data_IF_035244981200
#
_entry.id   IF_035244981200
#
_cell.length_a   1.000
_cell.length_b   1.000
_cell.length_c   1.000
_cell.angle_alpha   90.00
_cell.angle_beta   90.00
_cell.angle_gamma   90.00
#
_symmetry.space_group_name_H-M   'P 1'
#
loop_
_entity.id
_entity.type
_entity.pdbx_description
1 polymer ?
#
# COMPACT_ATOMS: atom_id res chain seq x y z
N UNK A 1 -34.01 27.74 -26.89
CA UNK A 1 -33.14 27.03 -25.71
C UNK A 1 -32.88 25.65 -25.75
N UNK A 2 -32.12 25.05 -26.28
CA UNK A 2 -32.05 23.99 -26.41
C UNK A 2 -30.95 23.54 -25.24
N UNK A 3 -31.71 22.60 -24.31
CA UNK A 3 -30.92 21.81 -22.86
C UNK A 3 -29.82 21.23 -23.82
N UNK A 4 -28.75 21.58 -22.99
CA UNK A 4 -27.54 20.59 -23.79
C UNK A 4 -27.63 19.62 -22.74
N UNK A 5 -27.40 18.38 -23.03
CA UNK A 5 -27.38 17.62 -21.99
C UNK A 5 -26.31 17.29 -22.52
N UNK A 6 -24.72 17.97 -21.19
CA UNK A 6 -23.82 17.07 -21.37
C UNK A 6 -23.68 15.97 -20.89
N UNK A 7 -23.71 15.18 -21.99
CA UNK A 7 -23.38 13.95 -22.14
C UNK A 7 -22.02 13.48 -21.09
N UNK A 8 -21.74 13.25 -19.55
CA UNK A 8 -20.61 13.25 -19.14
C UNK A 8 -19.78 11.58 -19.73
N UNK A 9 -18.66 12.56 -20.46
CA UNK A 9 -17.87 11.24 -20.88
C UNK A 9 -17.43 10.39 -19.81
N UNK A 10 -18.24 9.46 -18.95
CA UNK A 10 -18.32 8.19 -18.03
C UNK A 10 -16.98 7.74 -18.92
N UNK A 11 -15.90 7.94 -19.05
CA UNK A 11 -14.87 7.13 -18.98
C UNK A 11 -14.50 6.20 -17.69
N UNK A 12 -15.52 5.02 -18.01
CA UNK A 12 -15.53 4.32 -16.99
C UNK A 12 -14.63 3.92 -15.88
N UNK A 13 -14.28 4.69 -15.00
CA UNK A 13 -12.90 4.47 -14.21
C UNK A 13 -13.72 2.99 -13.32
N UNK A 14 -13.13 1.90 -14.03
CA UNK A 14 -13.58 0.36 -14.08
C UNK A 14 -12.56 0.05 -12.72
N UNK A 15 -12.88 -0.97 -12.12
CA UNK A 15 -11.60 -1.40 -11.39
C UNK A 15 -10.64 -2.23 -11.98
N UNK A 16 -10.88 -3.03 -12.93
CA UNK A 16 -10.12 -3.12 -14.15
C UNK A 16 -8.89 -2.44 -15.13
N UNK A 17 -9.59 -1.02 -15.03
CA UNK A 17 -8.75 0.39 -15.43
C UNK A 17 -7.70 0.65 -14.14
N UNK A 18 -7.90 0.87 -13.06
CA UNK A 18 -7.38 1.33 -12.09
C UNK A 18 -6.49 0.05 -11.72
N UNK A 19 -6.73 -1.57 -11.44
CA UNK A 19 -5.73 -2.57 -11.50
C UNK A 19 -4.74 -2.34 -12.51
N UNK A 20 -4.79 -2.22 -14.05
CA UNK A 20 -3.74 -1.64 -14.96
C UNK A 20 -3.30 -0.40 -14.66
N UNK A 21 -3.36 0.46 -14.16
CA UNK A 21 -2.69 1.84 -14.17
C UNK A 21 -1.96 1.98 -12.84
N UNK A 22 -2.66 1.40 -11.47
CA UNK A 22 -2.06 0.94 -10.55
C UNK A 22 -0.28 -0.30 -10.85
N UNK A 23 -0.22 -0.25 -11.76
CA UNK A 23 1.51 -1.81 -12.25
C UNK A 23 1.55 -0.46 -12.81
N UNK A 24 1.74 0.54 -12.95
CA UNK A 24 2.69 1.20 -13.14
C UNK A 24 2.92 2.67 -12.03
N UNK A 25 2.05 3.11 -11.43
CA UNK A 25 1.63 4.07 -10.71
C UNK A 25 1.33 4.01 -8.95
N UNK A 26 1.31 4.62 -8.34
CA UNK A 26 0.65 4.13 -6.84
C UNK A 26 -0.68 4.07 -6.62
N UNK A 27 -2.00 3.32 -6.08
CA UNK A 27 -3.54 3.33 -6.47
C UNK A 27 -3.69 4.64 -6.21
N UNK A 28 -3.06 5.36 -5.17
CA UNK A 28 -3.25 6.38 -4.89
C UNK A 28 -3.07 7.75 -5.92
N UNK A 29 -2.40 7.89 -6.78
CA UNK A 29 -1.89 9.12 -7.67
C UNK A 29 -2.84 8.23 -9.18
N UNK A 30 -3.41 6.90 -8.91
CA UNK A 30 -4.13 6.27 -10.12
C UNK A 30 -5.63 6.98 -9.87
N UNK A 31 -6.00 6.93 -8.60
CA UNK A 31 -7.40 7.31 -8.46
C UNK A 31 -7.01 9.24 -8.18
N UNK A 32 -6.37 9.46 -7.95
CA UNK A 32 -6.13 11.81 -8.27
C UNK A 32 -6.57 11.65 -9.30
N UNK A 33 -5.39 10.87 -10.68
CA UNK A 33 -5.44 11.33 -11.81
C UNK A 33 -6.47 11.17 -12.33
N UNK A 34 -7.50 9.78 -11.85
CA UNK A 34 -8.60 9.70 -12.93
C UNK A 34 -9.70 10.53 -11.95
N UNK A 35 -9.98 11.29 -10.81
CA UNK A 35 -10.56 12.24 -10.32
C UNK A 35 -10.61 13.78 -10.55
N UNK A 36 -9.33 14.23 -10.81
CA UNK A 36 -9.25 15.28 -11.11
C UNK A 36 -9.99 15.73 -12.18
N UNK A 37 -10.67 17.32 -11.88
CA UNK A 37 -11.25 18.24 -12.49
C UNK A 37 -13.31 17.40 -12.42
N UNK A 38 -13.10 16.46 -12.02
CA UNK A 38 -14.34 16.39 -11.40
C UNK A 38 -15.40 17.05 -10.34
N UNK A 39 -16.39 16.93 -10.32
CA UNK A 39 -17.17 17.74 -9.34
C UNK A 39 -17.37 16.74 -8.06
N UNK A 40 -18.00 17.35 -6.64
CA UNK A 40 -17.69 16.64 -5.86
C UNK A 40 -18.85 15.32 -5.91
N UNK A 41 -20.25 15.59 -6.72
CA UNK A 41 -20.83 14.56 -7.06
C UNK A 41 -20.55 13.73 -7.59
N UNK A 42 -19.76 14.21 -8.67
CA UNK A 42 -19.05 13.06 -9.83
C UNK A 42 -18.08 12.04 -9.59
N UNK A 43 -17.11 13.05 -8.87
CA UNK A 43 -16.25 12.14 -7.89
C UNK A 43 -16.83 11.03 -6.98
N UNK A 44 -17.96 11.20 -6.07
CA UNK A 44 -18.24 10.48 -5.21
C UNK A 44 -19.54 8.94 -5.99
N UNK A 45 -20.28 9.36 -7.31
CA UNK A 45 -21.18 8.79 -7.75
C UNK A 45 -19.66 7.41 -8.53
N UNK A 46 -18.27 8.06 -9.19
CA UNK A 46 -17.53 7.42 -9.50
C UNK A 46 -16.49 6.26 -8.84
N UNK A 47 -16.42 6.73 -7.53
CA UNK A 47 -16.12 6.15 -6.41
C UNK A 47 -16.96 5.12 -6.28
N UNK A 48 -18.53 5.23 -5.85
CA UNK A 48 -18.92 4.25 -5.74
C UNK A 48 -19.27 3.39 -6.74
N UNK A 49 -19.43 3.48 -8.00
CA UNK A 49 -18.78 2.60 -8.95
C UNK A 49 -17.96 1.63 -8.57
N UNK A 50 -16.84 1.93 -8.44
CA UNK A 50 -15.45 1.31 -8.22
C UNK A 50 -16.03 0.09 -6.73
N UNK A 51 -16.45 0.74 -5.78
CA UNK A 51 -17.23 -0.06 -4.69
C UNK A 51 -17.85 -0.90 -4.96
N UNK A 52 -18.96 -0.64 -5.62
CA UNK A 52 -19.99 -1.82 -6.37
C UNK A 52 -19.19 -2.79 -7.10
N UNK A 53 -18.07 -2.18 -8.01
CA UNK A 53 -17.30 -3.40 -8.77
C UNK A 53 -16.90 -4.17 -8.27
N UNK A 54 -16.47 -3.79 -6.91
CA UNK A 54 -15.55 -4.84 -5.99
C UNK A 54 -16.38 -5.96 -5.00
N UNK A 55 -15.88 -7.27 -6.00
CA UNK A 55 -16.48 -8.17 -5.62
C UNK A 55 -15.53 -9.44 -4.86
N UNK A 56 -14.10 -9.86 -5.55
CA UNK A 56 -13.35 -10.37 -4.79
C UNK A 56 -12.25 -9.75 -3.87
N UNK A 57 -12.12 -10.38 -3.49
CA UNK A 57 -10.89 -10.30 -2.00
C UNK A 57 -9.10 -10.48 -2.73
N UNK A 58 -9.30 -9.56 -3.35
CA UNK A 58 -7.42 -9.52 -3.73
C UNK A 58 -6.74 -8.01 -2.74
N UNK A 59 -5.22 -8.64 -2.75
CA UNK A 59 -4.66 -7.07 -2.25
C UNK A 59 -4.75 -6.10 -2.48
N UNK A 60 -4.79 -6.04 -3.65
CA UNK A 60 -4.82 -4.94 -4.99
C UNK A 60 -5.84 -4.31 -5.08
N UNK A 61 -7.82 -5.29 -5.20
CA UNK A 61 -8.43 -5.14 -5.23
C UNK A 61 -9.13 -4.19 -3.51
N UNK A 62 -8.71 -4.74 -2.72
CA UNK A 62 -9.06 -4.11 -0.72
C UNK A 62 -7.99 -2.46 -0.81
N UNK A 63 -6.90 -2.98 -1.78
CA UNK A 63 -6.14 -1.96 -1.38
C UNK A 63 -7.11 -0.30 -2.02
N UNK A 64 -6.85 -0.41 -3.47
CA UNK A 64 -8.14 -0.05 -4.50
C UNK A 64 -9.43 0.78 -3.82
N UNK A 65 -10.44 -0.49 -2.81
CA UNK A 65 -10.90 -0.30 -1.68
C UNK A 65 -11.34 0.85 -0.78
N UNK A 66 -9.92 0.56 -0.18
CA UNK A 66 -9.72 1.17 0.89
C UNK A 66 -9.20 2.71 0.57
N UNK A 67 -8.23 2.82 -0.39
CA UNK A 67 -8.70 4.26 -0.97
C UNK A 67 -9.54 5.37 -1.22
N UNK A 68 -10.38 4.21 -1.98
CA UNK A 68 -11.28 4.87 -2.80
C UNK A 68 -12.29 5.44 -1.16
N UNK A 69 -12.71 4.19 -0.23
CA UNK A 69 -13.36 4.73 0.44
C UNK A 69 -12.56 5.74 1.15
N UNK A 70 -11.39 5.66 2.43
CA UNK A 70 -10.98 6.90 2.36
C UNK A 70 -10.97 8.38 1.64
N UNK A 71 -10.96 8.87 0.39
CA UNK A 71 -11.37 9.38 0.00
C UNK A 71 -12.91 9.82 -0.15
N UNK A 72 -13.89 9.53 -0.30
CA UNK A 72 -15.11 9.29 0.24
C UNK A 72 -15.19 10.32 1.54
N UNK A 73 -14.34 9.81 2.40
CA UNK A 73 -14.35 10.38 4.26
C UNK A 73 -14.23 11.61 4.25
N UNK A 74 -13.08 11.44 3.87
CA UNK A 74 -11.83 12.81 3.80
C UNK A 74 -11.89 14.07 3.44
N UNK A 75 -12.53 13.94 2.15
CA UNK A 75 -12.78 14.80 1.07
C UNK A 75 -14.54 15.02 1.16
N UNK A 76 -15.21 14.44 2.29
CA UNK A 76 -16.62 14.46 2.71
C UNK A 76 -17.30 14.23 1.62
N UNK A 77 -17.10 13.55 0.67
CA UNK A 77 -17.85 13.59 -0.64
C UNK A 77 -19.28 13.00 -0.67
N UNK A 78 -19.35 12.25 0.67
CA UNK A 78 -20.65 11.82 1.02
C UNK A 78 -21.78 12.83 0.95
N UNK A 79 -20.83 14.01 1.17
CA UNK A 79 -22.47 15.97 1.65
C UNK A 79 -22.80 15.73 0.21
N UNK A 80 -22.62 15.12 -1.19
CA UNK A 80 -23.03 15.43 -2.02
C UNK A 80 -24.42 15.15 -2.49
N UNK A 81 -24.85 13.84 -1.58
CA UNK A 81 -25.71 12.28 -2.01
C UNK A 81 -26.23 12.11 -0.52
N UNK A 82 -25.69 12.23 0.19
CA UNK A 82 -26.07 11.72 2.07
C UNK A 82 -26.58 12.64 3.03
N UNK A 83 -27.75 12.71 3.39
CA UNK A 83 -27.98 13.59 4.44
C UNK A 83 -26.20 13.88 6.14
N UNK A 84 -26.16 12.50 5.97
CA UNK A 84 -24.80 12.78 7.01
C UNK A 84 -24.04 11.25 6.70
N UNK A 85 -22.69 11.30 7.84
CA UNK A 85 -22.13 10.12 7.44
C UNK A 85 -22.74 8.75 8.12
N UNK A 86 -23.45 8.85 8.92
CA UNK A 86 -23.90 7.60 9.45
C UNK A 86 -24.77 6.72 8.30
N UNK A 87 -25.83 7.37 7.50
CA UNK A 87 -26.03 7.51 6.59
C UNK A 87 -25.43 6.33 5.47
N UNK A 88 -24.10 7.29 5.59
CA UNK A 88 -23.31 6.46 4.09
C UNK A 88 -22.53 5.36 4.70
N UNK A 89 -22.53 5.22 5.92
CA UNK A 89 -21.96 4.42 6.92
C UNK A 89 -22.91 2.83 7.06
N UNK A 90 -24.11 3.19 7.26
CA UNK A 90 -25.50 2.00 6.99
C UNK A 90 -25.14 1.29 5.44
N UNK A 91 -25.06 1.82 4.50
CA UNK A 91 -24.59 0.99 2.90
C UNK A 91 -23.53 0.55 2.79
N UNK A 92 -22.61 1.11 3.72
CA UNK A 92 -21.33 -0.01 3.99
C UNK A 92 -21.80 -1.71 4.63
N UNK A 93 -22.16 -1.23 5.48
CA UNK A 93 -22.64 -2.15 6.64
C UNK A 93 -23.76 -3.05 6.31
N UNK A 94 -24.32 -2.98 5.58
CA UNK A 94 -25.21 -3.57 4.72
C UNK A 94 -24.63 -4.66 3.72
N UNK A 95 -23.50 -4.06 3.14
CA UNK A 95 -22.89 -4.64 2.30
C UNK A 95 -21.25 -5.51 2.99
N UNK A 96 -21.45 -6.52 3.36
CA UNK A 96 -20.65 -7.30 4.06
C UNK A 96 -19.04 -7.53 3.20
N UNK A 97 -19.19 -7.41 2.08
CA UNK A 97 -18.11 -7.83 0.93
C UNK A 97 -17.37 -7.01 1.11
N UNK A 98 -18.51 -5.69 1.12
CA UNK A 98 -17.19 -3.56 1.16
C UNK A 98 -16.35 -3.66 2.46
N UNK A 99 -17.30 -4.46 3.78
CA UNK A 99 -16.63 -3.96 4.56
C UNK A 99 -15.20 -5.20 5.08
N UNK A 100 -15.28 -5.78 4.27
CA UNK A 100 -14.69 -7.53 4.65
C UNK A 100 -13.09 -6.69 3.66
N UNK A 101 -13.79 -6.14 2.67
CA UNK A 101 -12.21 -5.55 1.82
C UNK A 101 -11.87 -4.47 2.00
N UNK A 102 -12.17 -3.23 3.03
CA UNK A 102 -11.82 -2.09 4.07
C UNK A 102 -11.02 -2.93 4.92
N UNK A 103 -11.52 -3.63 5.55
CA UNK A 103 -11.04 -3.97 6.57
C UNK A 103 -9.46 -5.01 6.39
N UNK A 104 -10.24 -5.29 5.46
CA UNK A 104 -8.71 -6.60 4.67
C UNK A 104 -7.46 -5.16 3.91
N UNK A 105 -7.81 -3.96 3.61
CA UNK A 105 -7.08 -2.93 3.03
C UNK A 105 -6.03 -2.04 4.56
N UNK A 106 -7.34 -2.10 5.43
CA UNK A 106 -7.00 -1.41 6.88
C UNK A 106 -5.11 -2.29 7.21
N UNK A 107 -5.49 -3.80 7.11
CA UNK A 107 -4.56 -4.81 7.95
C UNK A 107 -3.40 -5.11 7.26
N UNK A 108 -3.45 -4.96 5.66
CA UNK A 108 -2.59 -5.03 4.42
C UNK A 108 -1.67 -3.78 5.16
N UNK A 109 -2.35 -2.62 5.06
CA UNK A 109 -1.64 -1.16 5.21
C UNK A 109 -0.53 -1.30 6.63
N UNK A 110 -1.25 -1.36 7.47
CA UNK A 110 -0.69 -1.79 8.98
C UNK A 110 0.70 -2.28 8.69
N UNK A 111 0.06 -4.16 7.93
CA UNK A 111 1.19 -4.81 7.69
C UNK A 111 2.30 -4.10 7.06
N UNK A 112 2.36 -3.26 6.02
CA UNK A 112 3.34 -2.59 5.01
C UNK A 112 3.91 -2.02 5.89
N UNK A 113 3.33 -1.09 6.67
CA UNK A 113 3.94 0.29 7.90
C UNK A 113 4.93 -0.59 8.44
N UNK A 114 4.72 -1.79 9.11
CA UNK A 114 5.21 -2.56 10.39
C UNK A 114 6.24 -3.38 9.81
N UNK A 115 6.61 -3.55 8.53
CA UNK A 115 7.43 -4.06 7.53
C UNK A 115 8.39 -2.94 7.47
N UNK A 116 8.04 -2.07 6.75
CA UNK A 116 8.67 -1.25 6.63
C UNK A 116 9.29 -0.48 7.46
N UNK A 117 8.83 -0.34 8.83
CA UNK A 117 9.24 0.53 9.91
C UNK A 117 10.76 -0.76 10.28
N UNK A 118 10.78 -2.23 10.51
CA UNK A 118 11.76 -3.38 10.44
C UNK A 118 12.72 -2.77 9.66
N UNK A 119 12.43 -2.85 8.66
CA UNK A 119 13.38 -2.61 7.43
C UNK A 119 14.79 -1.18 7.86
N UNK A 120 13.32 0.08 8.35
CA UNK A 120 14.67 1.43 8.20
C UNK A 120 15.19 1.00 9.79
N UNK A 121 14.58 0.75 10.71
CA UNK A 121 15.20 0.53 12.20
C UNK A 121 16.62 -0.38 11.46
N UNK A 122 16.73 -1.70 10.63
CA UNK A 122 17.68 -2.30 10.76
C UNK A 122 18.85 -2.00 10.02
N UNK A 123 18.27 -1.19 8.46
CA UNK A 123 19.26 -0.40 8.03
C UNK A 123 19.40 0.85 8.44
N UNK A 124 18.85 2.10 9.11
CA UNK A 124 19.19 2.99 9.46
C UNK A 124 18.28 4.40 8.44
N UNK A 125 17.74 3.81 7.24
CA UNK A 125 17.23 4.16 6.04
C UNK A 125 15.51 4.16 5.93
N UNK A 126 15.20 5.41 5.94
CA UNK A 126 13.65 5.37 5.61
C UNK A 126 13.59 4.33 4.06
N UNK A 127 12.47 3.63 4.38
CA UNK A 127 11.69 3.07 3.22
C UNK A 127 12.24 3.45 2.02
N UNK A 128 12.14 4.16 1.49
CA UNK A 128 11.46 5.17 0.42
C UNK A 128 13.04 5.48 -0.04
N UNK A 129 13.90 5.17 0.85
CA UNK A 129 15.71 5.43 0.02
C UNK A 129 16.40 4.29 0.52
N UNK A 130 15.52 3.09 1.46
CA UNK A 130 16.08 1.69 1.38
C UNK A 130 15.46 0.60 0.49
N UNK A 131 15.01 1.06 -0.84
CA UNK A 131 14.33 1.11 -1.86
C UNK A 131 14.97 1.60 -3.13
N UNK A 132 15.68 1.11 -3.95
CA UNK A 132 16.12 1.55 -5.45
C UNK A 132 14.83 2.64 -5.87
N UNK A 133 14.91 3.69 -5.93
CA UNK A 133 13.68 4.45 -6.73
C UNK A 133 14.36 5.31 -7.99
N UNK A 134 14.05 4.06 -8.83
CA UNK A 134 15.21 4.41 -10.04
C UNK A 134 13.79 4.51 -11.42
N UNK A 135 13.59 5.50 -11.85
CA UNK A 135 13.22 5.06 -13.31
C UNK A 135 13.58 3.84 -14.08
N UNK A 136 12.85 2.79 -14.68
CA UNK A 136 13.68 1.76 -15.44
C UNK A 136 13.90 0.65 -14.11
N UNK A 137 13.34 0.82 -13.06
CA UNK A 137 14.62 -0.29 -11.96
C UNK A 137 13.16 -1.44 -12.08
N UNK A 138 13.44 -2.49 -12.28
CA UNK A 138 12.83 -4.06 -11.99
C UNK A 138 12.56 -4.08 -10.29
N UNK A 139 12.08 -2.82 -9.69
CA UNK A 139 11.82 -2.62 -8.44
C UNK A 139 9.98 -1.94 -8.54
N UNK A 140 9.10 -2.42 -8.04
CA UNK A 140 7.89 -1.76 -8.17
C UNK A 140 7.74 -0.63 -7.42
N UNK A 141 6.94 0.53 -7.91
CA UNK A 141 6.92 1.81 -7.36
C UNK A 141 5.76 1.62 -6.35
N UNK A 142 5.59 0.73 -5.81
CA UNK A 142 4.59 0.72 -4.77
C UNK A 142 4.95 -0.63 -4.02
N UNK A 143 5.35 -1.07 -3.13
CA UNK A 143 5.75 -2.83 -2.97
C UNK A 143 5.02 -2.97 -2.28
N UNK A 144 4.57 -4.76 -2.88
CA UNK A 144 3.82 -5.19 -2.37
C UNK A 144 3.98 -5.27 -0.57
N UNK A 145 2.40 -6.41 0.14
CA UNK A 145 3.04 -6.46 0.97
C UNK A 145 4.18 -7.59 1.73
N UNK A 146 3.90 -8.78 0.14
CA UNK A 146 5.53 -9.93 0.52
C UNK A 146 6.66 -9.57 0.59
N UNK A 147 6.69 -8.87 -0.95
CA UNK A 147 7.99 -7.83 -0.81
C UNK A 147 8.59 -7.02 0.43
N UNK A 148 7.59 -6.30 0.62
CA UNK A 148 8.51 -5.63 1.95
C UNK A 148 8.29 -6.60 3.37
N UNK A 149 7.61 -7.82 3.44
CA UNK A 149 7.75 -8.75 4.52
C UNK A 149 9.05 -9.22 4.15
N UNK A 150 9.61 -9.96 3.11
CA UNK A 150 10.70 -10.58 2.77
C UNK A 150 12.22 -10.03 3.05
N UNK A 151 11.94 -8.29 2.79
CA UNK A 151 12.87 -7.95 3.05
C UNK A 151 12.99 -7.33 4.38
N UNK A 152 12.04 -7.21 5.01
CA UNK A 152 12.05 -6.88 6.27
C UNK A 152 12.34 -8.46 7.59
N UNK A 153 12.26 -9.60 6.99
CA UNK A 153 12.75 -10.91 7.28
C UNK A 153 14.77 -10.67 7.08
N UNK A 154 15.18 -10.12 6.00
CA UNK A 154 16.22 -10.27 5.91
C UNK A 154 17.10 -9.35 6.56
N UNK A 155 16.39 -7.89 6.63
CA UNK A 155 16.78 -6.80 6.63
C UNK A 155 18.05 -6.88 8.01
N UNK A 156 17.62 -7.88 9.77
CA UNK A 156 18.57 -7.71 10.67
C UNK A 156 19.92 -8.85 9.89
N UNK A 157 19.89 -9.71 9.00
CA UNK A 157 20.87 -10.52 8.99
C UNK A 157 21.61 -9.92 8.18
N UNK A 158 21.83 -9.10 7.03
CA UNK A 158 22.46 -8.58 5.98
C UNK A 158 22.14 -7.06 6.19
N UNK A 159 23.72 -6.34 5.15
CA UNK A 159 23.73 -5.30 4.79
C UNK A 159 22.31 -4.45 3.90
N UNK A 160 22.24 -3.35 3.68
CA UNK A 160 21.02 -2.71 2.97
C UNK A 160 21.92 -3.49 1.81
N UNK A 161 22.77 -3.21 0.70
CA UNK A 161 23.36 -2.98 -0.44
C UNK A 161 23.46 -4.49 -0.88
N UNK A 162 23.90 -5.40 0.09
CA UNK A 162 23.63 -7.24 -0.05
C UNK A 162 22.48 -7.63 -0.14
N UNK A 163 21.33 -6.89 0.57
CA UNK A 163 20.07 -7.25 0.83
C UNK A 163 19.69 -6.62 -1.20
N UNK A 164 19.25 -6.03 -1.38
CA UNK A 164 19.24 -5.12 -2.49
C UNK A 164 19.63 -5.78 -3.77
N UNK A 165 20.89 -6.36 -3.71
CA UNK A 165 21.77 -6.46 -4.95
C UNK A 165 21.11 -7.84 -4.83
N UNK A 166 21.46 -8.64 -4.35
CA UNK A 166 20.35 -9.77 -4.04
C UNK A 166 18.77 -10.28 -4.62
N UNK A 167 18.04 -10.07 -4.28
CA UNK A 167 16.70 -9.18 -4.17
C UNK A 167 16.68 -9.07 -6.03
N UNK A 168 17.33 -8.18 -6.09
CA UNK A 168 18.29 -7.42 -8.08
C UNK A 168 17.70 -9.04 -8.48
N UNK A 169 19.36 -9.67 -8.55
CA UNK A 169 19.70 -10.73 -9.20
C UNK A 169 18.88 -11.76 -9.27
N UNK A 170 17.60 -11.88 -7.93
CA UNK A 170 16.97 -12.92 -8.12
C UNK A 170 15.44 -12.51 -8.95
N UNK A 171 15.54 -11.23 -8.97
CA UNK A 171 14.38 -10.66 -9.95
C UNK A 171 14.66 -10.69 -11.29
N UNK A 172 15.56 -10.29 -11.63
CA UNK A 172 16.35 -10.50 -13.16
C UNK A 172 16.44 -11.85 -13.04
N UNK A 173 16.90 -12.72 -12.91
CA UNK A 173 16.91 -14.36 -13.23
C UNK A 173 15.30 -14.61 -13.13
N UNK A 174 14.64 -14.56 -12.74
CA UNK A 174 13.51 -14.86 -12.35
C UNK A 174 12.83 -13.83 -14.46
N UNK A 175 12.56 -12.62 -14.45
CA UNK A 175 12.75 -12.34 -15.91
C UNK A 175 13.50 -12.82 -16.70
N UNK A 176 14.91 -13.35 -16.98
CA UNK A 176 15.18 -13.84 -18.23
C UNK A 176 14.72 -16.15 -17.89
N UNK A 177 14.15 -16.38 -17.26
CA UNK A 177 13.33 -17.70 -17.23
C UNK A 177 12.17 -17.52 -17.86
N UNK A 178 11.64 -16.33 -18.57
CA UNK A 178 10.34 -16.07 -18.91
C UNK A 178 9.48 -16.00 -17.97
N UNK A 179 9.43 -16.31 -16.55
CA UNK A 179 8.88 -15.91 -15.66
C UNK A 179 8.35 -14.54 -15.56
N UNK A 180 7.09 -13.95 -15.54
CA UNK A 180 6.78 -12.63 -15.73
C UNK A 180 7.27 -12.18 -14.15
N UNK A 181 8.15 -11.61 -13.98
CA UNK A 181 8.12 -10.38 -12.98
C UNK A 181 7.23 -10.38 -12.14
N UNK A 182 7.29 -11.40 -10.85
CA UNK A 182 5.65 -11.08 -9.96
C UNK A 182 6.13 -10.12 -9.17
N UNK A 183 5.97 -8.97 -9.84
CA UNK A 183 6.07 -7.70 -9.23
C UNK A 183 4.48 -7.72 -7.96
N UNK A 184 3.40 -8.50 -8.47
CA UNK A 184 2.39 -8.47 -7.82
C UNK A 184 2.76 -9.25 -6.32
N UNK A 185 3.10 -10.52 -6.52
CA UNK A 185 3.06 -11.80 -5.27
C UNK A 185 4.56 -12.55 -5.06
N UNK A 186 5.73 -11.73 -4.50
CA UNK A 186 6.78 -12.64 -4.08
C UNK A 186 6.91 -14.07 -2.94
N UNK A 187 6.51 -15.20 -4.13
CA UNK A 187 6.05 -16.55 -3.57
C UNK A 187 7.01 -16.56 -1.84
N UNK A 188 5.94 -16.91 -1.04
CA UNK A 188 6.82 -16.78 0.65
C UNK A 188 8.14 -18.10 0.87
N UNK A 189 7.85 -18.72 -0.58
CA UNK A 189 9.06 -20.21 -0.49
C UNK A 189 10.39 -18.93 -0.86
N UNK A 190 10.74 -17.75 -1.43
CA UNK A 190 12.00 -17.12 -1.74
C UNK A 190 12.60 -16.51 -0.58
N UNK A 191 11.65 -15.84 -0.15
CA UNK A 191 11.56 -15.07 1.76
C UNK A 191 12.37 -15.98 2.78
N UNK A 192 11.57 -17.32 2.61
CA UNK A 192 12.09 -18.22 3.11
C UNK A 192 13.20 -19.33 2.90
N UNK A 193 13.82 -19.35 1.49
CA UNK A 193 14.60 -19.70 1.34
C UNK A 193 15.90 -18.65 1.58
N UNK A 194 15.50 -17.01 1.05
CA UNK A 194 16.59 -16.53 1.52
C UNK A 194 16.75 -16.35 2.91
N UNK A 195 16.40 -16.30 3.58
CA UNK A 195 16.25 -16.37 5.65
C UNK A 195 17.24 -17.60 5.69
N UNK A 196 16.85 -18.80 4.84
CA UNK A 196 17.53 -20.07 5.26
C UNK A 196 18.83 -20.23 4.51
N UNK A 197 19.00 -19.68 3.56
CA UNK A 197 20.59 -19.22 2.56
C UNK A 197 21.82 -17.95 3.59
N UNK A 198 20.73 -17.31 4.36
CA UNK A 198 21.69 -16.27 5.10
C UNK A 198 22.02 -16.53 6.69
N UNK A 199 20.94 -17.34 7.02
CA UNK A 199 21.12 -18.64 8.17
C UNK A 199 22.44 -19.27 7.89
N UNK A 200 22.66 -20.34 7.01
CA UNK A 200 23.56 -20.45 6.48
C UNK A 200 24.94 -19.88 6.24
N UNK A 201 24.96 -19.12 5.55
CA UNK A 201 25.99 -18.13 5.30
C UNK A 201 26.37 -17.55 6.85
N UNK A 202 25.38 -17.09 7.71
CA UNK A 202 25.94 -16.25 9.05
C UNK A 202 26.35 -17.27 10.00
N UNK A 203 26.21 -18.73 9.95
CA UNK A 203 26.57 -19.84 10.44
C UNK A 203 28.64 -19.72 10.49
N UNK A 204 28.77 -19.86 9.34
CA UNK A 204 30.31 -19.71 8.83
C UNK A 204 30.77 -18.27 8.84
N UNK A 205 29.81 -17.15 9.57
CA UNK A 205 30.84 -15.89 10.01
C UNK A 205 31.14 -15.59 11.15
N UNK A 206 32.40 -15.02 11.43
CA UNK A 206 32.46 -14.84 12.87
C UNK A 206 31.17 -13.79 13.73
N UNK A 207 31.05 -14.82 14.82
CA UNK A 207 29.85 -13.72 15.62
C UNK A 207 29.98 -12.83 15.68
N UNK A 208 28.72 -11.78 15.53
CA UNK A 208 29.05 -10.14 15.30
C UNK A 208 29.01 -9.69 17.12
N UNK A 209 30.08 -8.95 17.13
CA UNK A 209 30.25 -8.43 18.31
C UNK A 209 29.20 -7.98 19.16
N UNK A 210 29.15 -8.29 20.62
CA UNK A 210 27.91 -8.15 21.14
C UNK A 210 27.64 -6.50 20.77
N UNK A 211 26.15 -6.21 20.54
CA UNK A 211 26.06 -4.91 20.55
C UNK A 211 25.49 -4.51 21.84
N UNK A 212 27.10 -2.99 22.15
CA UNK A 212 26.74 -2.79 23.02
C UNK A 212 25.26 -1.98 23.67
N UNK A 213 25.77 -1.48 25.23
CA UNK A 213 24.37 -0.87 25.98
C UNK A 213 23.65 0.02 24.88
N UNK A 214 22.61 -0.21 24.71
CA UNK A 214 21.58 0.75 24.04
C UNK A 214 21.35 1.59 25.01
N UNK A 215 21.96 2.37 24.77
CA UNK A 215 21.30 4.45 25.02
C UNK A 215 19.84 4.35 24.83
N UNK A 216 19.56 4.12 25.81
CA UNK A 216 18.28 4.70 26.01
C UNK A 216 17.37 6.34 26.13
N UNK A 217 18.55 6.74 25.83
CA UNK A 217 18.52 8.49 25.84
C UNK A 217 18.73 8.41 24.20
N UNK A 218 17.70 8.47 22.99
CA UNK A 218 17.42 9.18 21.90
C UNK A 218 16.49 10.08 21.90
N UNK A 219 16.21 10.78 22.75
CA UNK A 219 15.09 11.81 22.71
C UNK A 219 15.21 12.47 21.33
N UNK A 220 14.00 11.47 20.70
CA UNK A 220 13.40 12.23 19.27
C UNK A 220 12.43 13.34 19.37
N UNK A 221 13.16 14.36 19.24
CA UNK A 221 12.28 15.95 19.48
C UNK A 221 11.85 16.17 17.93
N UNK A 222 10.31 15.81 18.05
CA UNK A 222 9.16 16.71 17.31
C UNK A 222 10.30 16.91 15.59
N UNK A 223 8.96 16.18 14.78
CA UNK A 223 8.65 17.24 14.07
C UNK A 223 6.95 16.26 13.57
N UNK A 224 5.90 17.11 13.45
CA UNK A 224 4.52 16.35 12.87
C UNK A 224 4.18 16.83 12.13
N UNK A 225 4.42 15.94 10.39
CA UNK A 225 3.83 16.14 9.27
C UNK A 225 3.98 15.05 8.42
N UNK A 226 3.11 14.05 8.86
CA UNK A 226 2.48 12.79 8.02
C UNK A 226 1.19 13.06 8.10
N UNK A 227 0.35 12.93 6.59
CA UNK A 227 -0.51 12.94 6.90
C UNK A 227 -1.29 11.73 7.31
N UNK A 228 -0.72 10.57 7.43
CA UNK A 228 -0.78 9.29 7.69
C UNK A 228 -1.53 9.12 9.58
N UNK A 229 -1.15 9.91 10.11
CA UNK A 229 -1.54 10.38 11.57
C UNK A 229 -3.16 10.64 11.71
N UNK A 230 -3.45 11.18 10.99
CA UNK A 230 -4.76 11.67 10.65
C UNK A 230 -5.86 10.56 10.79
N UNK A 231 -5.33 9.54 9.41
CA UNK A 231 -6.51 8.60 9.46
C UNK A 231 -7.03 7.90 10.31
N UNK A 232 -5.13 7.68 11.35
CA UNK A 232 -5.81 6.77 12.77
C UNK A 232 -6.62 7.61 13.78
N UNK A 233 -6.96 8.97 13.88
CA UNK A 233 -7.55 9.71 14.69
C UNK A 233 -9.27 9.61 13.95
N UNK A 234 -9.74 9.29 12.66
CA UNK A 234 -11.36 9.53 12.09
C UNK A 234 -11.66 7.71 12.71
N UNK A 235 -10.87 6.92 13.15
CA UNK A 235 -11.09 5.60 13.71
C UNK A 235 -11.75 5.66 15.21
N UNK A 236 -11.10 6.59 15.76
CA UNK A 236 -11.02 7.15 17.17
C UNK A 236 -12.23 7.46 17.92
N UNK A 237 -12.28 8.77 16.83
CA UNK A 237 -13.70 9.74 17.23
C UNK A 237 -15.42 8.88 16.72
N UNK A 238 -15.05 8.40 15.64
CA UNK A 238 -16.04 7.85 15.31
C UNK A 238 -16.40 6.36 16.06
N UNK A 239 -15.29 5.76 17.08
CA UNK A 239 -15.97 5.01 18.09
C UNK A 239 -16.70 5.15 19.32
N UNK A 240 -16.90 6.52 19.40
CA UNK A 240 -16.98 7.84 20.43
C UNK A 240 -18.03 8.41 20.36
N UNK A 241 -18.81 8.07 19.33
CA UNK A 241 -19.74 8.82 19.39
C UNK A 241 -21.13 8.14 18.99
#
# INVERSE_FOLDING_TARGET
MVASTRQVPSQALTLGALTLSAAGSSVEEALHTALVGLTRAEKLQTLEVVLEAAVEADEQVSTIVHHAWGLIVEERLWEAKYADANSLMALVQHHEALRRLIAQGDQVTRQKLNAANRISTCWGLPIAQALPATHGSIWPQDPGRDLLRALAAVAPLCSHDAAIQRFTTDIEGQIAAGRPARTRTWPPVVGVAMVQAYQAELLHQPAPLPRGPRNANAVVQGTPETPIAMIAATDVALRRA
#
